data_IF_377141337339
#
_entry.id   IF_377141337339
#
_cell.length_a   1.000
_cell.length_b   1.000
_cell.length_c   1.000
_cell.angle_alpha   90.00
_cell.angle_beta   90.00
_cell.angle_gamma   90.00
#
_symmetry.space_group_name_H-M   'P 1'
#
loop_
_entity.id
_entity.type
_entity.pdbx_description
1 polymer ?
#
# COMPACT_ATOMS: atom_id res chain seq x y z
N UNK A 1 7.85 -11.65 -4.85
CA UNK A 1 7.05 -10.22 -5.20
C UNK A 1 7.39 -9.12 -4.04
N UNK A 2 7.61 -8.30 -4.51
CA UNK A 2 7.90 -7.16 -3.79
C UNK A 2 5.96 -6.47 -2.94
N UNK A 3 6.30 -6.01 -2.30
CA UNK A 3 4.28 -5.28 -1.49
C UNK A 3 4.61 -4.15 -2.56
N UNK A 4 5.87 -3.09 -2.76
CA UNK A 4 5.88 -2.46 -3.64
C UNK A 4 4.94 -2.54 -5.04
N UNK A 5 5.45 -3.72 -5.80
CA UNK A 5 4.79 -4.05 -7.38
C UNK A 5 3.22 -4.43 -7.03
N UNK A 6 2.47 -5.16 -5.96
CA UNK A 6 1.29 -5.33 -5.26
C UNK A 6 0.31 -4.12 -5.16
N UNK A 7 1.22 -3.37 -4.49
CA UNK A 7 0.40 -1.99 -4.44
C UNK A 7 0.50 -1.31 -5.65
N UNK A 8 1.49 -1.18 -6.59
CA UNK A 8 1.06 -0.58 -8.01
C UNK A 8 0.17 -1.11 -8.40
N UNK A 9 0.19 -2.98 -9.05
CA UNK A 9 -0.93 -3.20 -9.38
C UNK A 9 -1.90 -3.07 -8.72
N UNK A 10 -2.40 -2.88 -7.66
CA UNK A 10 -3.81 -2.55 -7.44
C UNK A 10 -4.13 -0.85 -7.54
N UNK A 11 -3.41 0.05 -7.41
CA UNK A 11 -3.33 1.04 -8.16
C UNK A 11 -3.66 1.15 -9.91
N UNK A 12 -2.62 0.64 -10.71
CA UNK A 12 -3.22 0.31 -12.09
C UNK A 12 -4.75 -0.16 -12.29
N UNK A 13 -5.42 -1.28 -11.81
CA UNK A 13 -6.42 -1.12 -11.52
C UNK A 13 -7.45 -0.50 -11.38
N UNK A 14 -7.53 0.53 -9.65
CA UNK A 14 -7.75 0.92 -9.70
C UNK A 14 -7.61 2.64 -10.87
N UNK A 15 -6.96 2.45 -11.62
CA UNK A 15 -6.27 3.42 -12.65
C UNK A 15 -7.76 3.11 -13.99
N UNK A 16 -8.48 1.72 -13.83
CA UNK A 16 -8.70 0.91 -14.86
C UNK A 16 -10.58 1.78 -14.81
N UNK A 17 -10.64 1.52 -13.16
CA UNK A 17 -11.77 1.91 -12.87
C UNK A 17 -12.30 3.56 -12.50
N UNK A 18 -11.05 4.33 -13.32
CA UNK A 18 -11.39 5.79 -13.44
C UNK A 18 -13.04 6.40 -12.78
N UNK A 19 -13.54 6.42 -14.67
CA UNK A 19 -15.05 6.35 -14.17
C UNK A 19 -16.14 6.22 -13.21
N UNK A 20 -15.73 5.52 -12.44
CA UNK A 20 -16.70 5.01 -11.23
C UNK A 20 -16.19 6.01 -10.22
N UNK A 21 -14.72 6.21 -10.08
CA UNK A 21 -14.04 6.82 -8.85
C UNK A 21 -14.64 8.20 -8.77
N UNK A 22 -14.37 8.74 -10.44
CA UNK A 22 -15.02 10.29 -10.61
C UNK A 22 -16.86 10.08 -10.49
N UNK A 23 -17.71 9.22 -10.97
CA UNK A 23 -19.04 9.13 -10.37
C UNK A 23 -19.60 8.77 -9.16
N UNK A 24 -18.54 8.47 -8.04
CA UNK A 24 -18.39 8.46 -6.89
C UNK A 24 -18.16 9.40 -6.08
N UNK A 25 -16.97 10.36 -6.37
CA UNK A 25 -16.88 11.56 -5.58
C UNK A 25 -18.05 12.29 -6.21
N UNK A 26 -18.55 12.40 -7.64
CA UNK A 26 -19.66 13.48 -8.07
C UNK A 26 -20.68 13.68 -6.92
N UNK A 27 -20.92 12.11 -6.71
CA UNK A 27 -22.19 11.92 -5.89
C UNK A 27 -21.75 12.32 -4.52
N UNK A 28 -20.79 12.57 -4.08
CA UNK A 28 -20.32 13.22 -2.60
C UNK A 28 -19.49 11.91 -1.99
N UNK A 29 -19.35 11.01 -2.65
CA UNK A 29 -18.89 9.62 -1.65
C UNK A 29 -17.41 9.61 -1.80
N UNK A 30 -16.51 8.78 -0.89
CA UNK A 30 -15.43 8.70 -0.98
C UNK A 30 -14.65 7.53 -1.23
N UNK A 31 -13.55 7.20 -1.41
CA UNK A 31 -12.76 6.25 -1.62
C UNK A 31 -11.34 6.40 -1.05
N UNK A 32 -11.43 4.96 -0.56
CA UNK A 32 -9.96 4.63 0.33
C UNK A 32 -9.13 3.69 0.30
N UNK A 33 -8.19 3.21 0.23
CA UNK A 33 -7.22 2.46 -0.12
C UNK A 33 -6.86 2.14 1.70
N UNK A 34 -6.77 1.06 2.52
CA UNK A 34 -6.00 0.97 3.22
C UNK A 34 -5.07 -0.15 3.42
N UNK A 35 -3.75 0.02 3.57
CA UNK A 35 -3.17 -1.22 3.65
C UNK A 35 -1.78 -1.51 4.83
N UNK A 36 -2.39 -2.23 5.02
CA UNK A 36 -1.22 -2.47 6.20
C UNK A 36 -0.26 -3.62 5.82
N UNK A 37 0.75 -2.89 6.38
CA UNK A 37 1.77 -3.35 5.79
C UNK A 37 2.75 -4.62 7.30
N UNK A 38 2.94 -5.89 7.13
CA UNK A 38 3.63 -6.16 7.97
C UNK A 38 5.21 -6.89 7.90
N UNK A 39 6.43 -5.72 8.07
CA UNK A 39 7.65 -5.17 7.24
C UNK A 39 8.79 -6.26 8.00
N UNK A 40 9.92 -6.80 7.33
CA UNK A 40 10.64 -7.24 8.23
C UNK A 40 12.47 -5.86 8.51
N UNK A 41 13.03 -6.16 9.33
CA UNK A 41 13.82 -4.73 9.97
C UNK A 41 14.39 -4.44 8.57
N UNK A 42 14.78 -4.64 7.55
CA UNK A 42 15.11 -3.69 5.95
C UNK A 42 13.94 -3.46 5.33
N UNK A 43 12.96 -3.88 5.25
CA UNK A 43 11.68 -2.96 4.50
C UNK A 43 11.90 -1.99 3.93
N UNK A 44 11.58 -1.84 3.27
CA UNK A 44 11.32 -0.45 2.70
C UNK A 44 10.32 -0.10 1.43
N UNK A 45 9.73 0.88 1.85
CA UNK A 45 8.34 0.71 0.80
C UNK A 45 8.95 2.38 0.08
N UNK A 46 9.44 2.54 -1.31
CA UNK A 46 9.84 3.45 -1.96
C UNK A 46 8.59 4.18 -2.91
N UNK A 47 7.94 5.05 -2.96
CA UNK A 47 6.74 5.37 -3.68
C UNK A 47 7.50 6.12 -4.63
N UNK A 48 7.41 5.98 -6.13
CA UNK A 48 8.13 7.34 -6.76
C UNK A 48 6.82 8.63 -6.96
N UNK A 49 7.27 9.61 -7.35
CA UNK A 49 6.26 10.82 -7.56
C UNK A 49 5.53 10.58 -8.39
N UNK A 50 5.59 9.86 -9.54
CA UNK A 50 4.61 8.55 -10.35
C UNK A 50 3.57 8.57 -9.76
N UNK A 51 3.84 7.54 -8.85
CA UNK A 51 2.67 6.52 -8.35
C UNK A 51 2.04 7.74 -7.31
N UNK A 52 2.60 8.84 -6.32
CA UNK A 52 1.95 9.79 -5.85
C UNK A 52 1.23 10.28 -6.22
N UNK A 53 1.25 10.99 -7.49
CA UNK A 53 0.54 11.64 -8.50
C UNK A 53 -0.41 10.94 -8.80
N UNK A 54 -0.44 9.96 -8.95
CA UNK A 54 -1.69 8.77 -9.63
C UNK A 54 -2.67 8.52 -8.49
N UNK A 55 -2.42 8.27 -7.12
CA UNK A 55 -3.15 8.23 -6.07
C UNK A 55 -3.70 9.52 -6.12
N UNK A 56 -3.30 10.93 -6.05
CA UNK A 56 -4.17 12.09 -6.23
C UNK A 56 -5.17 12.44 -7.24
N UNK A 57 -4.45 11.77 -8.52
CA UNK A 57 -5.85 11.82 -9.79
C UNK A 57 -6.36 10.81 -9.46
N UNK A 58 -6.53 9.99 -8.81
CA UNK A 58 -7.46 8.80 -8.30
C UNK A 58 -8.81 9.77 -7.76
N UNK A 59 -8.25 10.81 -6.62
CA UNK A 59 -8.89 10.88 -5.28
C UNK A 59 -9.40 10.36 -4.34
N UNK A 60 -7.80 8.98 -4.36
CA UNK A 60 -8.33 8.27 -3.19
C UNK A 60 -7.35 8.57 -2.28
N UNK A 61 -8.24 8.40 -1.10
CA UNK A 61 -7.56 8.49 0.27
C UNK A 61 -6.46 7.38 0.46
N UNK A 62 -5.26 7.42 0.92
CA UNK A 62 -4.44 6.21 0.99
C UNK A 62 -3.73 6.42 2.58
N UNK A 63 -4.38 4.97 3.33
CA UNK A 63 -3.92 4.88 4.60
C UNK A 63 -2.61 3.81 4.95
N UNK A 64 -1.22 4.30 5.42
CA UNK A 64 -0.60 3.00 4.97
C UNK A 64 -0.09 2.97 6.59
N UNK A 65 -0.39 2.08 7.36
CA UNK A 65 -0.06 1.09 8.87
C UNK A 65 1.25 0.17 8.30
N UNK A 66 2.09 0.27 8.88
CA UNK A 66 3.42 -0.16 9.18
C UNK A 66 3.83 -0.93 10.18
N UNK A 67 3.71 -2.44 10.33
CA UNK A 67 4.05 -3.33 11.86
C UNK A 67 5.57 -3.75 11.09
N UNK A 68 6.70 -3.25 11.93
CA UNK A 68 7.77 -3.83 12.20
C UNK A 68 7.79 -5.18 12.71
N UNK A 69 8.10 -6.32 11.86
CA UNK A 69 7.88 -7.34 12.46
C UNK A 69 9.37 -7.82 13.40
N UNK A 70 9.53 -8.05 14.29
CA UNK A 70 11.37 -8.27 15.32
C UNK A 70 11.69 -9.56 14.60
N UNK A 71 12.98 -9.41 14.12
CA UNK A 71 13.45 -10.37 13.91
C UNK A 71 13.87 -10.89 14.93
N UNK A 72 12.59 -12.48 15.45
CA UNK A 72 13.34 -13.13 16.40
C UNK A 72 14.76 -13.93 16.09
N UNK A 73 15.59 -13.37 16.53
CA UNK A 73 16.97 -14.12 16.20
C UNK A 73 16.85 -15.22 16.89
N UNK A 74 17.64 -15.71 16.01
CA UNK A 74 17.38 -17.41 15.92
C UNK A 74 19.00 -18.22 17.60
N UNK A 75 17.82 -17.44 18.13
CA UNK A 75 19.09 -17.47 19.46
C UNK A 75 18.12 -18.67 20.53
N UNK A 76 17.51 -19.55 19.56
CA UNK A 76 16.66 -20.69 20.60
C UNK A 76 17.06 -22.35 19.69
N UNK A 77 18.47 -21.97 19.36
CA UNK A 77 19.24 -24.01 19.33
C UNK A 77 20.77 -23.49 19.81
N UNK A 78 20.37 -23.12 21.16
CA UNK A 78 21.44 -23.32 22.13
C UNK A 78 21.14 -23.75 23.69
N UNK A 79 20.26 -24.80 23.57
CA UNK A 79 19.66 -26.00 24.77
C UNK A 79 19.20 -26.53 24.68
N UNK A 80 20.04 -27.91 24.70
CA UNK A 80 19.68 -29.71 24.78
C UNK A 80 20.94 -30.29 24.78
#
# INVERSE_FOLDING_TARGET
>A
MSVESELLRTLAHLRRSQDFLEQLHGAGGVAELYVTLFAREDFRLELSAQSLALLGRLGLAVALDVHPQPSHGLSQRQAS
#
